data_IF_616005792434
#
_entry.id   IF_616005792434
#
_cell.length_a   1.000
_cell.length_b   1.000
_cell.length_c   1.000
_cell.angle_alpha   90.00
_cell.angle_beta   90.00
_cell.angle_gamma   90.00
#
_symmetry.space_group_name_H-M   'P 1'
#
loop_
_entity.id
_entity.type
_entity.pdbx_description
1 polymer ?
#
# COMPACT_ATOMS: atom_id res chain seq x y z
N UNK A 1 11.46 31.18 48.94
CA UNK A 1 9.67 30.87 49.01
C UNK A 1 9.57 30.76 47.63
N UNK A 2 8.34 29.13 47.83
CA UNK A 2 7.14 29.32 47.62
C UNK A 2 6.66 30.66 46.71
N UNK A 3 5.28 30.67 45.75
CA UNK A 3 4.24 29.76 44.94
C UNK A 3 3.57 30.97 43.76
N UNK A 4 2.76 29.79 42.57
CA UNK A 4 2.51 28.56 42.53
C UNK A 4 2.07 28.57 40.96
N UNK A 5 2.18 27.35 39.99
CA UNK A 5 1.93 27.34 38.69
C UNK A 5 0.32 27.88 38.26
N UNK A 6 -0.11 27.89 36.98
CA UNK A 6 -1.06 28.31 36.30
C UNK A 6 -0.80 28.84 34.76
N UNK A 7 -0.62 27.79 34.13
CA UNK A 7 -0.43 28.09 32.92
C UNK A 7 -0.33 26.68 32.06
N UNK A 8 -0.91 25.33 32.22
CA UNK A 8 -1.44 24.29 31.17
C UNK A 8 -0.63 24.13 29.66
N UNK A 9 0.57 23.24 29.99
CA UNK A 9 1.05 22.86 28.52
C UNK A 9 1.20 21.65 28.34
N UNK A 10 -0.01 21.12 28.21
CA UNK A 10 -0.14 19.43 28.00
C UNK A 10 0.03 19.00 26.59
N UNK A 11 1.44 18.35 26.41
CA UNK A 11 1.54 17.33 25.68
C UNK A 11 1.96 17.71 24.33
N UNK A 12 3.62 18.10 23.82
CA UNK A 12 3.98 17.32 22.87
C UNK A 12 3.93 15.78 23.88
N UNK A 13 3.22 14.80 22.39
CA UNK A 13 3.43 13.12 22.45
C UNK A 13 1.97 12.64 21.75
N UNK A 14 2.73 12.12 20.56
CA UNK A 14 1.96 11.27 20.09
C UNK A 14 0.56 10.89 19.90
N UNK A 15 -0.22 12.10 19.32
CA UNK A 15 -1.34 10.99 18.10
C UNK A 15 -1.17 11.47 17.16
N UNK A 16 -0.47 10.93 16.32
CA UNK A 16 -0.74 10.06 14.89
C UNK A 16 -1.28 9.26 15.15
N UNK A 17 -2.96 9.76 15.14
CA UNK A 17 -4.36 8.71 15.42
C UNK A 17 -4.13 7.54 14.19
N UNK A 18 -3.55 6.49 14.55
CA UNK A 18 -4.03 5.52 13.79
C UNK A 18 -5.43 5.33 13.81
N UNK A 19 -6.45 5.84 12.56
CA UNK A 19 -7.41 5.86 12.18
C UNK A 19 -7.06 4.98 11.00
N UNK A 20 -6.37 3.76 11.07
CA UNK A 20 -6.57 2.34 9.82
C UNK A 20 -7.38 2.02 10.74
N UNK A 21 -8.55 2.33 10.15
CA UNK A 21 -9.67 1.59 10.43
C UNK A 21 -9.49 0.37 8.98
N UNK A 22 -8.35 -0.79 9.19
CA UNK A 22 -8.82 -1.56 8.00
C UNK A 22 -10.17 -2.30 8.11
N UNK A 23 -10.52 -1.80 6.87
CA UNK A 23 -11.63 -2.35 6.47
C UNK A 23 -11.71 -4.14 6.52
N UNK A 24 -12.39 -4.84 7.25
CA UNK A 24 -12.53 -6.26 7.32
C UNK A 24 -13.00 -6.95 5.87
N UNK A 25 -12.94 -6.42 5.04
CA UNK A 25 -12.16 -7.52 3.77
C UNK A 25 -10.99 -7.86 3.98
N UNK A 26 -11.14 -8.99 4.63
CA UNK A 26 -10.66 -10.48 4.44
C UNK A 26 -10.37 -10.37 3.28
N UNK A 27 -9.63 -9.72 1.84
CA UNK A 27 -9.86 -10.44 1.16
C UNK A 27 -9.34 -11.65 1.20
N UNK A 28 -10.04 -12.53 0.65
CA UNK A 28 -9.48 -14.38 0.65
C UNK A 28 -8.79 -14.18 -0.49
N UNK A 29 -7.08 -13.77 -0.36
CA UNK A 29 -6.46 -13.51 -1.68
C UNK A 29 -6.51 -14.75 -1.90
N UNK A 30 -5.33 -15.07 -3.07
CA UNK A 30 -4.39 -16.15 -3.39
C UNK A 30 -3.27 -15.99 -2.44
N UNK A 31 -3.43 -16.07 -1.36
CA UNK A 31 -2.35 -16.06 -0.52
C UNK A 31 -1.34 -16.87 -0.42
N UNK A 32 -0.33 -17.08 -1.27
CA UNK A 32 1.04 -18.02 -1.34
C UNK A 32 1.73 -17.69 -0.29
N UNK A 33 1.49 -18.49 1.26
CA UNK A 33 2.78 -18.27 2.59
C UNK A 33 4.03 -18.41 2.14
N UNK A 34 4.69 -19.03 1.37
CA UNK A 34 5.79 -18.91 0.73
C UNK A 34 5.74 -18.57 -0.92
N UNK A 35 6.12 -17.35 -1.19
CA UNK A 35 6.02 -16.77 -2.62
C UNK A 35 7.27 -17.66 -3.06
N UNK A 36 8.66 -17.14 -2.78
CA UNK A 36 9.96 -17.87 -3.21
C UNK A 36 9.88 -19.00 -3.26
N UNK A 37 9.01 -20.15 -2.52
CA UNK A 37 8.96 -21.28 -3.11
C UNK A 37 8.56 -21.94 -4.12
N UNK A 38 7.29 -21.35 -4.26
CA UNK A 38 5.84 -21.15 -5.37
C UNK A 38 6.68 -21.01 -6.57
N UNK A 39 7.76 -19.94 -6.29
CA UNK A 39 8.16 -19.29 -8.02
C UNK A 39 9.08 -20.06 -7.94
N UNK A 40 10.02 -21.18 -7.17
CA UNK A 40 11.18 -22.05 -7.21
C UNK A 40 10.75 -23.14 -7.84
N UNK A 41 9.32 -23.78 -7.26
CA UNK A 41 8.93 -24.58 -7.41
C UNK A 41 8.04 -24.86 -8.65
N UNK A 42 7.26 -24.28 -9.38
CA UNK A 42 6.46 -24.09 -10.54
C UNK A 42 6.98 -24.57 -11.62
N UNK A 43 5.89 -25.84 -11.90
CA UNK A 43 6.74 -26.90 -12.73
C UNK A 43 5.41 -27.33 -14.07
N UNK A 44 4.25 -26.78 -13.41
CA UNK A 44 3.04 -27.43 -14.03
C UNK A 44 2.36 -25.74 -14.23
N UNK A 45 1.37 -26.06 -15.46
CA UNK A 45 0.36 -25.14 -15.73
C UNK A 45 -0.17 -24.57 -14.35
N UNK A 46 -0.40 -25.48 -13.73
CA UNK A 46 -1.45 -25.31 -12.27
C UNK A 46 -0.29 -24.84 -11.38
N UNK A 47 0.74 -24.66 -11.28
CA UNK A 47 1.70 -23.83 -10.66
C UNK A 47 1.88 -22.39 -10.99
N UNK A 48 2.05 -22.16 -12.22
CA UNK A 48 1.99 -20.78 -12.60
C UNK A 48 0.75 -19.68 -12.90
N UNK A 49 -0.48 -20.87 -13.36
CA UNK A 49 -2.14 -19.96 -13.05
C UNK A 49 -2.16 -20.05 -11.55
N UNK A 50 -1.82 -20.65 -10.83
CA UNK A 50 -2.07 -19.93 -9.16
C UNK A 50 -0.67 -18.76 -8.84
N UNK A 51 0.91 -18.40 -9.66
CA UNK A 51 1.04 -18.08 -9.76
C UNK A 51 0.73 -16.33 -10.31
N UNK A 52 0.03 -16.82 -11.54
CA UNK A 52 -0.48 -15.23 -12.19
C UNK A 52 -1.78 -15.25 -11.30
N UNK A 53 -2.67 -15.83 -10.72
CA UNK A 53 -3.98 -15.38 -9.54
C UNK A 53 -3.22 -14.45 -8.32
N UNK A 54 -2.37 -14.92 -7.68
CA UNK A 54 -1.47 -14.26 -6.73
C UNK A 54 -1.11 -12.61 -7.07
N UNK A 55 -0.56 -12.77 -8.57
CA UNK A 55 0.05 -11.39 -8.61
C UNK A 55 -0.55 -10.83 -9.49
N UNK A 56 -1.59 -10.60 -10.27
CA UNK A 56 -2.76 -10.12 -10.40
C UNK A 56 -3.91 -9.51 -9.41
N UNK A 57 -3.92 -9.83 -8.54
CA UNK A 57 -4.79 -9.81 -6.67
C UNK A 57 -3.70 -8.61 -6.15
N UNK A 58 -2.47 -9.32 -6.22
CA UNK A 58 -1.25 -8.11 -5.73
C UNK A 58 -1.58 -6.81 -6.28
N UNK A 59 -1.48 -6.89 -7.54
CA UNK A 59 -1.78 -5.62 -8.87
C UNK A 59 -3.09 -5.00 -7.98
N UNK A 60 -4.07 -5.59 -8.04
CA UNK A 60 -5.09 -5.11 -7.76
C UNK A 60 -5.25 -4.73 -6.53
N UNK A 61 -4.65 -5.16 -5.20
CA UNK A 61 -4.16 -4.30 -4.25
C UNK A 61 -3.78 -3.00 -3.94
N UNK A 62 -2.29 -3.40 -4.34
CA UNK A 62 -1.64 -2.13 -4.56
C UNK A 62 -2.35 -0.97 -5.11
N UNK A 63 -2.77 -1.28 -6.61
CA UNK A 63 -3.61 -0.07 -7.18
C UNK A 63 -4.17 0.55 -6.55
N UNK A 64 -5.63 -0.18 -5.31
CA UNK A 64 -6.52 0.89 -4.74
C UNK A 64 -5.73 1.51 -3.46
N UNK A 65 -4.44 0.66 -3.43
CA UNK A 65 -3.61 1.29 -2.07
C UNK A 65 -3.11 2.53 -2.97
N UNK A 66 -2.65 2.64 -3.89
CA UNK A 66 -2.58 3.72 -5.07
C UNK A 66 -3.64 4.91 -4.95
N UNK A 67 -4.97 4.92 -5.42
CA UNK A 67 -5.77 5.44 -5.22
C UNK A 67 -6.02 5.74 -3.49
N UNK A 68 -6.01 5.09 -2.35
CA UNK A 68 -6.24 5.65 -1.24
C UNK A 68 -5.13 7.10 -1.16
N UNK A 69 -3.85 6.71 -1.04
CA UNK A 69 -2.97 7.60 -1.27
C UNK A 69 -3.28 8.81 -2.02
N UNK A 70 -3.38 8.87 -2.99
CA UNK A 70 -4.12 9.80 -4.16
C UNK A 70 -5.18 10.68 -3.70
N UNK A 71 -6.41 10.19 -2.52
CA UNK A 71 -7.58 11.34 -2.79
C UNK A 71 -6.66 11.51 -0.98
N UNK A 72 -5.70 10.83 -0.40
CA UNK A 72 -4.97 11.80 0.65
C UNK A 72 -4.10 12.70 0.27
N UNK A 73 -3.51 12.61 -0.42
CA UNK A 73 -2.98 13.54 -1.31
C UNK A 73 -4.10 15.14 -1.66
N UNK A 74 -5.26 14.76 -2.29
CA UNK A 74 -6.33 15.54 -2.26
C UNK A 74 -6.76 16.67 -1.19
N UNK A 75 -6.77 15.73 0.13
CA UNK A 75 -7.18 15.99 1.61
C UNK A 75 -6.24 16.53 2.14
N UNK A 76 -5.02 16.25 1.62
CA UNK A 76 -3.98 17.58 2.50
C UNK A 76 -3.36 19.03 1.58
N UNK A 77 -3.71 18.47 0.49
CA UNK A 77 -3.64 20.29 0.06
C UNK A 77 -4.98 21.10 0.09
N UNK A 78 -6.31 20.75 0.39
CA UNK A 78 -7.15 21.06 1.38
C UNK A 78 -6.93 22.00 2.11
N UNK A 79 -6.35 21.20 3.54
CA UNK A 79 -6.21 21.67 5.11
C UNK A 79 -5.66 22.98 5.36
N UNK A 80 -6.14 24.26 5.35
CA UNK A 80 -5.68 25.20 5.39
C UNK A 80 -4.74 25.51 6.17
N UNK A 81 -5.30 24.90 7.86
CA UNK A 81 -4.84 25.31 9.18
C UNK A 81 -3.07 24.47 9.40
N UNK A 82 -2.81 23.96 8.63
CA UNK A 82 -1.67 23.54 8.98
C UNK A 82 -0.57 24.64 8.15
N UNK A 83 1.16 24.68 8.83
CA UNK A 83 1.87 25.45 8.38
C UNK A 83 2.04 24.88 7.32
N UNK A 84 2.13 25.94 6.23
CA UNK A 84 2.34 25.71 4.29
C UNK A 84 3.43 24.80 4.02
N UNK A 85 4.95 24.90 4.18
CA UNK A 85 5.57 23.57 4.59
C UNK A 85 5.11 22.05 4.83
N UNK A 86 4.27 22.25 6.06
CA UNK A 86 4.06 20.50 6.24
C UNK A 86 3.16 20.51 5.37
N UNK A 87 2.32 21.28 4.96
CA UNK A 87 1.15 20.60 3.98
C UNK A 87 1.59 20.65 2.65
N UNK A 88 2.63 21.32 1.98
CA UNK A 88 3.56 20.82 0.91
C UNK A 88 4.11 19.72 0.67
N UNK A 89 4.68 19.24 1.89
CA UNK A 89 5.63 18.05 2.09
C UNK A 89 4.63 16.85 2.34
N UNK A 90 3.49 16.75 3.05
CA UNK A 90 2.45 16.08 2.57
C UNK A 90 1.84 14.93 1.71
N UNK A 91 1.42 16.63 0.77
CA UNK A 91 1.06 16.04 -0.40
C UNK A 91 2.36 15.81 -1.42
N UNK A 92 3.70 16.23 -1.45
CA UNK A 92 4.45 15.12 -2.06
C UNK A 92 4.82 14.36 -1.47
N UNK A 93 4.38 13.45 -0.06
CA UNK A 93 4.45 12.77 0.31
C UNK A 93 3.77 11.15 -0.10
N UNK A 94 2.54 12.02 0.14
CA UNK A 94 1.29 10.59 -0.99
C UNK A 94 1.03 11.00 -2.18
N UNK A 95 1.93 11.87 -2.88
CA UNK A 95 2.02 11.86 -4.54
C UNK A 95 3.36 10.49 -4.65
N UNK A 96 4.21 10.80 -3.64
CA UNK A 96 5.33 9.43 -4.04
C UNK A 96 5.01 8.45 -3.95
N UNK A 97 3.83 8.10 -2.57
CA UNK A 97 3.40 7.29 -2.29
C UNK A 97 2.37 6.11 -3.42
N UNK A 98 1.63 6.99 -4.26
CA UNK A 98 0.98 6.96 -5.33
C UNK A 98 1.61 6.47 -6.50
N UNK A 99 2.38 6.93 -6.83
CA UNK A 99 3.27 6.97 -7.28
C UNK A 99 4.06 5.49 -7.08
N UNK A 100 4.88 4.68 -6.25
CA UNK A 100 5.05 3.88 -6.14
C UNK A 100 3.91 2.69 -6.07
N UNK A 101 3.36 2.77 -5.49
CA UNK A 101 2.01 1.79 -5.73
C UNK A 101 1.32 1.29 -7.03
N UNK A 102 1.60 2.64 -8.58
CA UNK A 102 1.30 1.95 -9.39
C UNK A 102 2.41 1.31 -10.05
N UNK A 103 3.88 1.77 -10.01
CA UNK A 103 5.00 1.24 -10.28
C UNK A 103 5.04 -0.29 -9.90
N UNK A 104 4.77 -0.93 -8.50
CA UNK A 104 4.53 -2.49 -7.68
C UNK A 104 3.71 -2.57 -8.82
N UNK A 105 1.71 -2.16 -8.88
CA UNK A 105 1.05 -2.65 -9.55
C UNK A 105 1.48 -2.91 -10.83
N UNK A 106 2.20 -2.27 -11.46
CA UNK A 106 2.58 -2.87 -12.88
C UNK A 106 3.91 -3.80 -12.99
N UNK A 107 4.59 -3.72 -12.38
CA UNK A 107 5.84 -4.69 -12.04
C UNK A 107 4.92 -6.11 -11.71
N UNK A 108 3.69 -6.14 -10.81
CA UNK A 108 2.98 -7.35 -10.18
C UNK A 108 2.06 -7.88 -11.71
N UNK A 109 1.55 -6.90 -12.03
CA UNK A 109 1.14 -7.44 -14.05
C UNK A 109 2.48 -8.00 -14.83
N UNK A 110 3.01 -7.27 -15.00
CA UNK A 110 4.32 -8.04 -15.73
C UNK A 110 4.58 -9.46 -15.37
N UNK A 111 4.28 -9.97 -14.17
CA UNK A 111 5.00 -11.11 -13.60
C UNK A 111 3.78 -12.10 -13.84
N UNK A 112 2.59 -11.66 -13.30
CA UNK A 112 1.26 -12.33 -13.83
C UNK A 112 1.15 -12.81 -15.47
N UNK A 113 1.57 -11.60 -16.44
CA UNK A 113 1.75 -11.99 -17.38
C UNK A 113 2.75 -12.73 -18.36
N UNK A 114 3.80 -13.08 -16.91
CA UNK A 114 5.33 -13.94 -17.09
C UNK A 114 4.82 -15.28 -17.23
N UNK A 115 4.01 -15.64 -15.65
CA UNK A 115 3.69 -16.95 -15.52
C UNK A 115 2.53 -17.17 -16.41
N UNK A 116 1.79 -16.83 -16.94
CA UNK A 116 0.76 -17.52 -17.91
C UNK A 116 1.59 -17.25 -19.21
N UNK A 117 2.50 -16.70 -19.75
CA UNK A 117 3.15 -17.31 -21.20
C UNK A 117 4.05 -18.59 -20.75
N UNK A 118 4.10 -18.83 -19.66
CA UNK A 118 5.18 -19.97 -18.96
C UNK A 118 3.77 -20.79 -18.96
N UNK A 119 2.78 -20.95 -18.32
CA UNK A 119 1.64 -21.70 -18.30
C UNK A 119 1.06 -22.52 -19.48
N UNK A 120 1.40 -21.41 -20.90
CA UNK A 120 0.97 -22.19 -22.20
C UNK A 120 2.06 -22.84 -22.54
N UNK A 121 3.09 -23.25 -22.51
CA UNK A 121 4.14 -23.44 -23.13
C UNK A 121 4.52 -25.19 -22.03
N UNK A 122 3.67 -25.52 -21.13
CA UNK A 122 3.43 -26.44 -20.37
C UNK A 122 2.26 -27.59 -20.29
N UNK A 123 1.93 -26.73 -21.78
CA UNK A 123 0.80 -27.92 -22.03
C UNK A 123 0.92 -28.67 -23.51
#
# INVERSE_FOLDING_TARGET
MNRIYGGLVPKMVLTIAFILAPMLAHSQGSEIEHIEEAIANAKTKADHERLVAHYEEEAKRLEKKSEEYQELAKVYKKITDVYPNIRSYMVLHYQNLTRRYKEAAEENRALAKLHHELAIVED
#
